data_IF_487565806788
#
_entry.id   IF_487565806788
#
_cell.length_a   1.000
_cell.length_b   1.000
_cell.length_c   1.000
_cell.angle_alpha   90.00
_cell.angle_beta   90.00
_cell.angle_gamma   90.00
#
_symmetry.space_group_name_H-M   'P 1'
#
loop_
_entity.id
_entity.type
_entity.pdbx_description
1 polymer ?
#
# COMPACT_ATOMS: atom_id res chain seq x y z
N UNK A 1 8.74 -6.21 15.40
CA UNK A 1 7.81 -7.38 15.74
C UNK A 1 6.62 -7.76 14.47
N UNK A 2 7.01 -8.80 14.08
CA UNK A 2 5.52 -9.06 13.29
C UNK A 2 4.23 -9.91 13.74
N UNK A 3 3.39 -9.02 13.36
CA UNK A 3 2.35 -9.09 13.88
C UNK A 3 1.66 -10.22 12.83
N UNK A 4 1.52 -11.25 13.16
CA UNK A 4 0.91 -12.34 12.71
C UNK A 4 -1.17 -11.93 12.93
N UNK A 5 -1.33 -11.84 11.82
CA UNK A 5 -3.15 -11.63 11.89
C UNK A 5 -3.55 -13.53 10.96
N UNK A 6 -4.57 -13.32 11.70
CA UNK A 6 -4.75 -14.58 11.18
C UNK A 6 -5.76 -14.65 9.94
N UNK A 7 -4.87 -14.94 8.51
CA UNK A 7 -5.45 -14.96 7.47
C UNK A 7 -4.50 -16.35 6.92
N UNK A 8 -4.64 -17.27 7.07
CA UNK A 8 -4.18 -18.36 6.20
C UNK A 8 -3.84 -18.30 4.73
N UNK A 9 -1.87 -18.27 4.42
CA UNK A 9 -1.66 -18.01 3.27
C UNK A 9 -1.32 -16.80 2.56
N UNK A 10 -1.14 -15.66 3.60
CA UNK A 10 -1.75 -13.94 3.68
C UNK A 10 -0.07 -14.00 4.64
N UNK A 11 1.07 -13.51 4.53
CA UNK A 11 1.96 -12.85 5.50
C UNK A 11 1.39 -11.08 5.48
N UNK A 12 1.27 -11.07 6.45
CA UNK A 12 0.96 -9.48 6.91
C UNK A 12 2.30 -8.54 7.48
N UNK A 13 2.91 -7.55 6.84
CA UNK A 13 4.23 -6.76 7.10
C UNK A 13 3.90 -5.45 7.26
N UNK A 14 4.44 -4.88 8.53
CA UNK A 14 4.51 -3.50 8.52
C UNK A 14 5.46 -3.02 7.18
N UNK A 15 5.66 -2.26 6.14
CA UNK A 15 6.37 -1.94 5.95
C UNK A 15 7.01 -0.41 5.72
N UNK A 16 6.88 -0.21 6.99
CA UNK A 16 6.83 1.24 7.29
C UNK A 16 7.27 2.32 6.28
N UNK A 17 8.25 3.12 6.19
CA UNK A 17 8.78 3.75 4.67
C UNK A 17 9.70 2.84 3.66
N UNK A 18 8.95 1.94 3.72
CA UNK A 18 9.35 0.98 2.59
C UNK A 18 10.56 1.28 1.46
N UNK A 19 11.66 1.11 2.14
CA UNK A 19 12.69 0.87 1.03
C UNK A 19 12.90 -0.42 -0.01
N UNK A 20 14.25 -0.47 0.08
CA UNK A 20 14.91 -2.00 -0.68
C UNK A 20 14.56 -2.77 0.20
N UNK A 21 14.15 -3.31 1.43
CA UNK A 21 13.98 -4.59 2.49
C UNK A 21 12.28 -4.61 1.74
N UNK A 22 11.29 -3.91 1.17
CA UNK A 22 10.81 -4.88 0.54
C UNK A 22 10.76 -5.79 -0.50
N UNK A 23 11.83 -6.02 -1.16
CA UNK A 23 12.23 -6.15 -2.34
C UNK A 23 12.23 -7.81 -2.20
N UNK A 24 12.24 -7.94 -0.79
CA UNK A 24 12.40 -9.73 -0.63
C UNK A 24 11.22 -10.37 -1.31
N UNK A 25 10.36 -9.56 -0.43
CA UNK A 25 8.67 -9.61 -0.72
C UNK A 25 8.72 -9.83 -2.13
N UNK A 26 8.28 -8.94 -2.80
CA UNK A 26 8.17 -8.80 -4.43
C UNK A 26 9.13 -9.77 -5.22
N UNK A 27 10.14 -10.78 -4.89
CA UNK A 27 10.72 -11.46 -5.13
C UNK A 27 9.82 -12.90 -5.01
N UNK A 28 9.29 -13.29 -3.75
CA UNK A 28 9.46 -14.50 -3.31
C UNK A 28 7.30 -14.64 -3.11
N UNK A 29 6.81 -13.69 -3.47
CA UNK A 29 5.25 -13.66 -3.64
C UNK A 29 4.88 -13.44 -5.14
N UNK A 30 3.78 -14.00 -5.73
CA UNK A 30 3.40 -13.88 -7.07
C UNK A 30 2.29 -12.59 -6.34
N UNK A 31 2.00 -12.37 -5.61
CA UNK A 31 0.68 -11.02 -5.30
C UNK A 31 1.25 -10.31 -4.32
N UNK A 32 1.25 -9.26 -4.66
CA UNK A 32 1.69 -7.74 -3.29
C UNK A 32 0.26 -6.70 -3.15
N UNK A 33 -0.07 -6.97 -1.93
CA UNK A 33 -0.87 -6.23 -1.62
C UNK A 33 -0.16 -4.78 -0.96
N UNK A 34 -0.03 -3.78 -1.53
CA UNK A 34 0.22 -2.19 -0.65
C UNK A 34 -0.52 -1.61 -0.06
N UNK A 35 -0.54 -0.99 0.93
CA UNK A 35 -1.76 -0.30 1.49
C UNK A 35 -1.04 0.95 2.01
N UNK A 36 -1.47 1.89 1.63
CA UNK A 36 -0.61 3.44 1.62
C UNK A 36 -1.70 4.70 1.93
N UNK A 37 -1.69 5.88 2.13
CA UNK A 37 -2.13 6.84 2.49
C UNK A 37 -2.04 7.76 1.14
N UNK A 38 -2.68 8.78 0.60
CA UNK A 38 -2.51 9.21 -0.39
C UNK A 38 -3.11 11.00 0.11
N UNK A 39 -2.92 11.57 -1.01
CA UNK A 39 -2.87 13.38 -0.90
C UNK A 39 -3.83 13.50 -2.31
N UNK A 40 -4.78 12.56 -2.40
CA UNK A 40 -5.09 12.70 -3.94
C UNK A 40 -6.16 13.96 -4.40
N UNK A 41 -6.83 14.95 -2.91
CA UNK A 41 -7.68 15.47 -3.39
C UNK A 41 -8.70 15.19 -3.14
N UNK A 42 -9.28 13.69 -3.51
CA UNK A 42 -10.59 13.36 -2.97
C UNK A 42 -11.13 13.17 -1.64
N UNK A 43 -12.33 12.79 -1.27
CA UNK A 43 -12.80 12.78 -0.07
C UNK A 43 -12.00 11.99 1.33
N UNK A 44 -11.75 12.44 2.18
CA UNK A 44 -11.35 11.70 3.37
C UNK A 44 -11.55 10.59 3.40
N UNK A 45 -11.14 8.84 3.25
CA UNK A 45 -11.52 8.07 3.29
C UNK A 45 -11.85 7.16 2.39
N UNK A 46 -11.74 7.75 1.18
CA UNK A 46 -11.55 7.31 -0.10
C UNK A 46 -10.91 6.14 -0.44
N UNK A 47 -11.36 4.86 -0.37
CA UNK A 47 -10.18 3.91 -0.74
C UNK A 47 -10.37 3.76 -2.33
N UNK A 48 -8.90 3.76 -3.22
CA UNK A 48 -8.87 3.53 -3.97
C UNK A 48 -7.98 2.25 -4.43
N UNK A 49 -8.52 1.70 -5.25
CA UNK A 49 -7.72 0.31 -5.82
C UNK A 49 -6.92 0.53 -7.25
N UNK A 50 -5.33 0.58 -7.08
CA UNK A 50 -4.45 0.70 -8.45
C UNK A 50 -3.88 -0.89 -8.44
N UNK A 51 -3.77 -0.75 -9.84
CA UNK A 51 -2.89 -2.24 -10.22
C UNK A 51 -1.67 -1.32 -11.12
N UNK A 52 -0.67 -0.58 -10.52
CA UNK A 52 0.22 -0.33 -11.07
C UNK A 52 1.59 -1.17 -11.36
N UNK A 53 1.75 -0.82 -13.44
CA UNK A 53 2.58 -2.18 -13.27
C UNK A 53 3.89 -1.25 -13.81
N UNK A 54 4.38 -0.14 -13.74
CA UNK A 54 5.41 0.19 -13.90
C UNK A 54 5.75 1.40 -12.58
N UNK A 55 6.79 2.12 -12.97
CA UNK A 55 6.90 3.24 -11.63
C UNK A 55 6.28 4.79 -11.63
N UNK A 56 6.22 4.59 -13.46
CA UNK A 56 5.50 6.06 -13.58
C UNK A 56 3.76 5.64 -13.33
N UNK A 57 2.94 4.29 -12.90
CA UNK A 57 1.73 4.27 -12.46
C UNK A 57 1.32 4.31 -11.39
N UNK A 58 2.40 5.07 -10.57
CA UNK A 58 2.06 5.61 -9.29
C UNK A 58 1.75 6.80 -8.91
N UNK A 59 0.41 7.22 -8.26
CA UNK A 59 0.28 8.85 -8.21
C UNK A 59 1.40 9.37 -7.22
N UNK A 60 1.98 10.47 -7.69
CA UNK A 60 2.90 11.43 -7.03
C UNK A 60 2.02 12.16 -5.54
N UNK A 61 1.07 11.59 -5.41
CA UNK A 61 0.14 12.18 -4.00
C UNK A 61 0.39 11.18 -2.85
N UNK A 62 1.61 9.94 -3.79
CA UNK A 62 1.72 9.47 -2.01
C UNK A 62 2.50 9.64 -1.28
N UNK A 63 2.43 9.96 0.15
CA UNK A 63 3.21 10.93 0.99
C UNK A 63 4.71 9.86 0.96
N UNK A 64 5.72 10.89 1.29
CA UNK A 64 7.46 10.76 1.44
C UNK A 64 7.96 9.14 0.97
N UNK A 65 7.05 8.87 0.82
CA UNK A 65 7.53 7.11 0.18
C UNK A 65 7.91 6.83 -1.45
N UNK A 66 8.12 7.89 -1.95
CA UNK A 66 8.15 8.23 -3.59
C UNK A 66 8.99 7.56 -3.90
N UNK A 67 10.77 7.58 -3.49
CA UNK A 67 12.01 7.18 -4.02
C UNK A 67 11.87 5.49 -3.76
N UNK A 68 11.42 5.16 -2.85
CA UNK A 68 11.34 3.46 -2.48
C UNK A 68 10.87 2.61 -3.14
N UNK A 69 9.70 2.99 -3.35
CA UNK A 69 8.72 2.25 -4.16
C UNK A 69 8.82 2.50 -5.67
N UNK A 70 9.27 3.54 -6.42
CA UNK A 70 10.06 3.59 -7.66
C UNK A 70 10.98 2.61 -8.21
N UNK A 71 11.69 2.50 -6.91
CA UNK A 71 13.28 2.45 -7.30
C UNK A 71 13.63 0.54 -6.92
N UNK A 72 12.35 0.32 -6.17
CA UNK A 72 11.75 -1.19 -6.45
C UNK A 72 11.24 -1.89 -7.70
N UNK A 73 10.52 -1.36 -7.88
CA UNK A 73 9.80 -1.42 -8.64
C UNK A 73 10.80 -1.40 -10.77
N UNK A 74 11.86 -0.64 -10.45
CA UNK A 74 12.40 -0.17 -11.62
C UNK A 74 13.77 -1.59 -11.59
N UNK A 75 13.89 -1.85 -10.48
CA UNK A 75 14.79 -3.67 -9.73
C UNK A 75 14.19 -4.40 -10.48
N UNK A 76 12.78 -4.72 -10.04
CA UNK A 76 11.99 -6.03 -10.24
C UNK A 76 11.85 -5.66 -12.39
N UNK A 77 11.57 -4.90 -12.31
CA UNK A 77 11.73 -4.86 -14.24
C UNK A 77 12.88 -4.72 -14.53
N UNK A 78 14.36 -4.47 -14.22
CA UNK A 78 15.71 -4.91 -14.65
C UNK A 78 16.28 -6.20 -14.36
N UNK A 79 15.27 -6.90 -13.28
CA UNK A 79 15.56 -8.58 -12.92
C UNK A 79 14.59 -9.34 -13.28
N UNK A 80 13.56 -9.01 -14.49
CA UNK A 80 12.46 -9.45 -14.98
C UNK A 80 11.36 -10.25 -14.04
N UNK A 81 11.04 -9.79 -12.66
CA UNK A 81 10.63 -10.23 -12.07
C UNK A 81 8.89 -9.13 -12.28
N UNK A 82 8.07 -10.11 -12.46
CA UNK A 82 6.38 -9.06 -12.22
C UNK A 82 5.54 -9.73 -11.40
N UNK A 83 5.56 -9.03 -10.21
CA UNK A 83 4.65 -9.85 -9.28
C UNK A 83 2.89 -9.27 -9.71
N UNK A 84 1.95 -9.50 -8.81
CA UNK A 84 0.81 -8.86 -9.30
C UNK A 84 1.11 -7.76 -8.36
N UNK A 85 0.87 -6.55 -8.30
CA UNK A 85 0.63 -5.55 -7.35
C UNK A 85 -0.43 -5.07 -7.44
N UNK A 86 -1.28 -4.57 -5.96
CA UNK A 86 -2.32 -4.23 -6.30
C UNK A 86 -2.23 -3.32 -4.91
N UNK A 87 -2.40 -2.49 -4.99
CA UNK A 87 -1.86 -0.52 -4.02
C UNK A 87 -3.45 -0.16 -3.85
N UNK A 88 -3.73 -0.40 -2.33
CA UNK A 88 -4.96 0.51 -2.18
C UNK A 88 -4.68 1.59 -1.28
N UNK A 89 -5.02 2.89 -1.89
CA UNK A 89 -4.79 4.14 -1.42
C UNK A 89 -5.93 4.57 -0.67
N UNK A 90 -5.26 5.23 0.17
CA UNK A 90 -6.61 5.74 1.25
C UNK A 90 -6.57 7.40 1.27
N UNK A 91 -7.40 8.01 0.36
CA UNK A 91 -7.37 9.40 0.66
C UNK A 91 -7.44 9.81 2.02
N UNK A 92 -6.50 10.77 2.11
CA UNK A 92 -6.40 11.32 3.73
C UNK A 92 -6.74 12.59 3.71
N UNK A 93 -6.89 13.70 4.30
CA UNK A 93 -7.60 15.31 4.68
C UNK A 93 -6.36 15.68 4.22
N UNK A 94 -6.06 16.79 3.94
CA UNK A 94 -4.49 17.89 4.27
C UNK A 94 -3.95 18.11 5.06
N UNK A 95 -2.89 17.45 5.70
CA UNK A 95 -2.38 17.38 7.45
C UNK A 95 -2.05 18.83 7.35
N UNK A 96 -2.64 20.02 7.67
CA UNK A 96 -2.42 21.61 8.48
C UNK A 96 -1.23 21.29 9.09
N UNK A 97 -1.85 20.04 10.08
CA UNK A 97 -1.11 19.73 11.46
C UNK A 97 -0.66 18.60 11.68
N UNK A 98 1.15 18.20 11.99
CA UNK A 98 1.32 17.37 12.29
C UNK A 98 1.18 16.32 13.53
N UNK A 99 0.22 15.32 13.08
CA UNK A 99 -0.58 14.80 14.65
C UNK A 99 -0.14 13.36 14.31
N UNK A 100 -0.43 12.69 15.91
CA UNK A 100 0.08 10.85 16.22
C UNK A 100 -1.10 10.10 16.25
N UNK A 101 -2.51 11.06 16.51
CA UNK A 101 -3.69 10.38 15.88
C UNK A 101 -4.39 10.50 14.47
N UNK A 102 -5.19 9.55 14.85
CA UNK A 102 -5.86 9.34 13.41
C UNK A 102 -7.29 10.33 13.30
N UNK A 103 -7.69 10.97 11.80
CA UNK A 103 -8.97 12.00 12.16
C UNK A 103 -9.93 10.83 12.37
N UNK A 104 -10.75 11.25 12.70
CA UNK A 104 -12.21 10.76 12.98
C UNK A 104 -12.71 9.79 11.55
N UNK A 105 -12.67 10.86 10.49
CA UNK A 105 -12.97 10.28 9.15
C UNK A 105 -11.95 9.10 8.41
N UNK A 106 -10.84 9.04 9.28
CA UNK A 106 -10.26 7.83 8.70
C UNK A 106 -10.26 6.64 9.56
N UNK A 107 -10.77 6.65 10.56
CA UNK A 107 -11.02 5.87 12.07
C UNK A 107 -12.30 5.54 11.64
N UNK A 108 -13.09 6.07 10.94
CA UNK A 108 -14.23 5.62 10.63
C UNK A 108 -13.83 4.19 9.44
N UNK A 109 -12.98 4.69 8.64
CA UNK A 109 -12.84 4.19 6.98
C UNK A 109 -11.52 2.63 7.84
N UNK A 110 -10.99 2.72 8.39
CA UNK A 110 -9.83 1.41 8.66
C UNK A 110 -10.47 -0.04 8.32
N UNK A 111 -11.49 -0.02 9.36
CA UNK A 111 -12.64 -1.42 9.34
C UNK A 111 -12.91 -1.83 8.05
N UNK A 112 -13.77 -0.92 6.98
CA UNK A 112 -14.89 -1.03 6.13
C UNK A 112 -13.23 -1.36 5.17
N UNK A 113 -12.34 -0.81 4.90
CA UNK A 113 -10.85 -0.70 4.24
C UNK A 113 -10.38 -2.10 4.43
N UNK A 114 -10.05 -2.52 5.99
CA UNK A 114 -9.58 -4.08 5.82
C UNK A 114 -10.32 -4.98 5.63
N UNK A 115 -11.71 -5.01 6.08
CA UNK A 115 -12.79 -5.75 5.37
C UNK A 115 -12.57 -5.83 3.59
N UNK A 116 -12.36 -4.90 2.90
CA UNK A 116 -12.29 -4.80 1.65
C UNK A 116 -10.93 -5.79 1.42
N UNK A 117 -9.47 -5.25 2.06
CA UNK A 117 -8.56 -6.02 1.34
C UNK A 117 -8.61 -7.37 1.25
N UNK A 118 -9.23 -7.58 2.97
CA UNK A 118 -9.60 -9.02 3.03
C UNK A 118 -10.49 -9.51 2.30
N UNK A 119 -10.89 -8.94 1.40
CA UNK A 119 -11.89 -9.90 0.81
C UNK A 119 -11.53 -9.94 -0.86
N UNK A 120 -10.48 -9.25 -0.99
CA UNK A 120 -9.47 -9.60 -2.41
C UNK A 120 -8.47 -10.22 -1.78
N UNK A 121 -7.98 -10.48 -0.83
CA UNK A 121 -7.09 -11.62 -0.45
C UNK A 121 -8.12 -13.08 -0.79
N UNK A 122 -9.45 -13.55 -0.78
CA UNK A 122 -9.37 -14.37 -1.03
C UNK A 122 -10.12 -14.17 -2.55
N UNK A 123 -10.43 -13.62 -2.91
CA UNK A 123 -11.11 -13.56 -4.78
C UNK A 123 -9.86 -13.82 -5.65
N UNK A 124 -8.63 -13.05 -5.21
CA UNK A 124 -7.33 -13.09 -6.13
C UNK A 124 -6.63 -14.69 -5.71
#
# INVERSE_FOLDING_TARGET
MQEKGELSGVDIVDGGTGGFHLLEYFQNYEQVILVDATLDGQQAGTVTLLRPKYSSDYPTTLSAHDIGLKSLLDALTLLEIQPEIALFAVSIPDLDKLSLDLSPEIEGVIKPAAERIMRFCREG
#
